data_IF_746271990768
#
_entry.id   IF_746271990768
#
_cell.length_a   1.000
_cell.length_b   1.000
_cell.length_c   1.000
_cell.angle_alpha   90.00
_cell.angle_beta   90.00
_cell.angle_gamma   90.00
#
_symmetry.space_group_name_H-M   'P 1'
#
loop_
_entity.id
_entity.type
_entity.pdbx_description
1 polymer ?
#
# COMPACT_ATOMS: atom_id res chain seq x y z
N UNK A 1 -42.30 9.40 -6.35
CA UNK A 1 -42.47 9.43 -4.68
C UNK A 1 -41.79 8.10 -4.08
N UNK A 2 -39.99 8.36 -3.28
CA UNK A 2 -39.63 7.34 -2.83
C UNK A 2 -40.15 6.97 -1.92
N UNK A 3 -40.87 5.44 -1.79
CA UNK A 3 -40.77 4.74 -0.52
C UNK A 3 -40.53 4.69 0.71
N UNK A 4 -40.96 4.75 1.64
CA UNK A 4 -40.60 4.97 2.94
C UNK A 4 -39.29 3.55 3.22
N UNK A 5 -39.36 2.79 2.49
CA UNK A 5 -38.38 1.24 2.59
C UNK A 5 -37.09 1.92 2.06
N UNK A 6 -37.52 2.62 0.90
CA UNK A 6 -36.40 3.32 0.16
C UNK A 6 -35.46 4.00 0.65
N UNK A 7 -36.38 4.73 1.67
CA UNK A 7 -35.24 5.80 2.41
C UNK A 7 -34.43 4.96 3.47
N UNK A 8 -35.00 3.95 4.70
CA UNK A 8 -34.72 3.39 5.09
C UNK A 8 -33.28 2.38 4.69
N UNK A 9 -33.54 1.70 3.36
CA UNK A 9 -32.21 0.76 2.53
C UNK A 9 -31.43 1.63 2.65
N UNK A 10 -31.39 3.14 1.90
CA UNK A 10 -30.44 3.90 2.16
C UNK A 10 -29.96 4.46 3.68
N UNK A 11 -30.42 4.58 4.12
CA UNK A 11 -30.08 4.63 5.73
C UNK A 11 -28.87 3.49 6.26
N UNK A 12 -29.82 2.22 6.11
CA UNK A 12 -28.95 1.25 6.43
C UNK A 12 -27.31 0.73 5.86
N UNK A 13 -27.22 1.35 4.22
CA UNK A 13 -26.52 1.13 3.17
C UNK A 13 -25.11 2.52 3.67
N UNK A 14 -25.63 3.55 4.13
CA UNK A 14 -24.97 4.62 4.58
C UNK A 14 -24.52 4.21 6.22
N UNK A 15 -24.97 3.51 6.69
CA UNK A 15 -24.17 2.85 8.38
C UNK A 15 -23.57 1.80 8.21
N UNK A 16 -23.81 0.64 6.84
CA UNK A 16 -22.78 -0.02 6.79
C UNK A 16 -21.26 0.72 6.26
N UNK A 17 -21.78 1.09 5.24
CA UNK A 17 -19.88 1.93 4.69
C UNK A 17 -19.59 2.78 5.99
N UNK A 18 -19.87 3.46 6.59
CA UNK A 18 -19.40 3.95 7.56
C UNK A 18 -18.68 3.18 8.56
N UNK A 19 -19.73 1.92 8.90
CA UNK A 19 -19.01 0.96 9.85
C UNK A 19 -17.69 0.28 9.02
N UNK A 20 -17.76 -0.26 8.08
CA UNK A 20 -16.63 -0.67 7.28
C UNK A 20 -15.24 0.02 6.54
N UNK A 21 -15.46 1.55 6.85
CA UNK A 21 -14.55 2.62 6.96
C UNK A 21 -14.12 2.19 8.26
N UNK A 22 -14.51 2.42 9.59
CA UNK A 22 -14.18 2.37 10.87
C UNK A 22 -13.18 0.74 10.79
N UNK A 23 -13.76 0.01 10.33
CA UNK A 23 -13.32 -1.42 10.61
C UNK A 23 -11.47 -1.41 9.44
N UNK A 24 -12.17 -0.72 8.19
CA UNK A 24 -10.34 -0.67 7.67
C UNK A 24 -9.73 0.60 8.90
N UNK A 25 -10.02 1.54 8.47
CA UNK A 25 -8.92 2.23 9.73
C UNK A 25 -8.34 1.31 10.87
N UNK A 26 -9.60 0.68 11.62
CA UNK A 26 -8.80 -0.18 12.80
C UNK A 26 -7.66 -1.28 12.32
N UNK A 27 -7.99 -1.88 11.44
CA UNK A 27 -6.68 -2.85 10.56
C UNK A 27 -5.74 -1.87 10.35
N UNK A 28 -5.79 -0.58 9.73
CA UNK A 28 -4.55 0.07 9.57
C UNK A 28 -4.23 0.29 11.43
N UNK A 29 -4.52 0.59 11.66
CA UNK A 29 -3.58 1.07 12.91
C UNK A 29 -3.43 -0.41 13.78
N UNK A 30 -3.83 -1.53 13.72
CA UNK A 30 -3.41 -2.78 14.10
C UNK A 30 -2.28 -3.15 13.21
N UNK A 31 -1.72 -2.89 11.96
CA UNK A 31 -0.57 -3.22 11.26
C UNK A 31 0.30 -2.55 11.73
N UNK A 32 1.35 -2.96 12.51
CA UNK A 32 2.44 -2.57 12.78
C UNK A 32 2.99 -1.44 11.85
N UNK A 33 3.85 -0.58 12.26
CA UNK A 33 4.83 -0.08 11.53
C UNK A 33 5.67 -0.57 11.55
N UNK A 34 6.18 -1.48 10.41
CA UNK A 34 7.80 -2.17 9.95
C UNK A 34 8.80 -1.22 10.16
N UNK A 35 9.43 -1.39 11.05
CA UNK A 35 11.05 -0.38 10.77
C UNK A 35 11.69 -1.49 9.88
N UNK A 36 12.39 -0.50 8.88
CA UNK A 36 12.76 -0.45 7.82
C UNK A 36 14.59 -1.31 8.74
N UNK A 37 14.74 -2.50 7.49
CA UNK A 37 15.54 -3.77 8.14
C UNK A 37 16.96 -2.92 8.30
N UNK A 38 18.07 -3.18 8.28
CA UNK A 38 19.55 -2.68 8.49
C UNK A 38 20.32 -2.88 7.16
N UNK A 39 19.58 -4.19 6.24
CA UNK A 39 19.61 -3.83 4.61
C UNK A 39 18.80 -2.77 4.08
N UNK A 40 17.54 -2.91 4.48
CA UNK A 40 17.02 -1.60 3.40
C UNK A 40 17.83 -0.51 3.66
N UNK A 41 18.19 -0.18 4.49
CA UNK A 41 18.84 1.07 5.01
C UNK A 41 19.72 1.06 4.16
N UNK A 42 20.99 0.48 4.42
CA UNK A 42 21.90 0.20 3.48
C UNK A 42 21.62 0.21 1.88
N UNK A 43 20.35 -0.82 1.43
CA UNK A 43 19.75 -0.13 0.14
C UNK A 43 19.75 0.92 -0.63
N UNK A 44 18.81 2.14 0.50
CA UNK A 44 18.65 3.15 0.14
C UNK A 44 19.81 4.21 -0.01
N UNK A 45 20.73 3.75 1.00
CA UNK A 45 21.82 4.62 1.23
C UNK A 45 23.28 4.49 -0.02
N UNK A 46 22.50 3.37 -0.37
CA UNK A 46 24.17 2.75 -1.69
C UNK A 46 23.82 3.98 -2.46
N UNK A 47 25.44 4.32 -3.29
CA UNK A 47 25.00 4.64 -4.16
C UNK A 47 25.00 3.58 -5.85
N UNK A 48 24.12 4.09 -6.27
CA UNK A 48 24.07 3.24 -7.34
C UNK A 48 25.07 3.24 -8.49
N UNK A 49 25.85 1.52 -8.50
CA UNK A 49 26.54 1.60 -9.50
C UNK A 49 25.92 2.12 -11.14
N UNK A 50 27.14 3.27 -11.63
CA UNK A 50 26.69 3.50 -12.64
C UNK A 50 28.05 2.55 -13.46
N UNK A 51 27.41 1.80 -14.27
CA UNK A 51 28.28 1.20 -15.29
C UNK A 51 28.84 1.63 -16.44
N UNK A 52 29.61 1.43 -16.90
CA UNK A 52 30.28 1.78 -18.18
C UNK A 52 29.13 0.89 -19.62
N UNK A 53 29.62 1.27 -20.61
CA UNK A 53 29.02 0.06 -21.65
C UNK A 53 29.84 -0.07 -22.03
N UNK A 54 31.39 -0.52 -21.72
CA UNK A 54 32.33 -1.50 -21.32
C UNK A 54 32.11 -2.69 -20.51
N UNK A 55 31.86 -2.59 -19.57
CA UNK A 55 31.39 -2.91 -18.34
C UNK A 55 29.74 -4.13 -18.70
N UNK A 56 29.15 -3.48 -19.54
CA UNK A 56 27.31 -4.23 -19.94
C UNK A 56 27.79 -5.22 -20.81
N UNK A 57 28.94 -4.99 -21.42
CA UNK A 57 29.33 -5.58 -23.00
C UNK A 57 30.23 -7.63 -22.38
N UNK A 58 30.30 -7.45 -21.21
CA UNK A 58 31.56 -7.98 -20.32
C UNK A 58 30.49 -9.37 -19.53
N UNK A 59 29.33 -9.30 -19.40
CA UNK A 59 28.24 -9.92 -19.30
C UNK A 59 27.59 -10.98 -20.53
N UNK A 60 27.40 -9.74 -21.51
CA UNK A 60 26.85 -10.85 -22.71
C UNK A 60 28.15 -11.96 -23.64
N UNK A 61 29.09 -11.82 -23.31
CA UNK A 61 30.15 -12.35 -24.04
C UNK A 61 30.65 -14.23 -22.83
N UNK A 62 29.96 -14.16 -21.73
CA UNK A 62 29.85 -15.62 -20.94
C UNK A 62 29.16 -16.54 -21.52
#
# INVERSE_FOLDING_TARGET
>A
METETITELKKIRADLDLLTNLYSKLVEKLIPEEEPEAEDLKAIHSIDKIASESELLTVFDA
#
